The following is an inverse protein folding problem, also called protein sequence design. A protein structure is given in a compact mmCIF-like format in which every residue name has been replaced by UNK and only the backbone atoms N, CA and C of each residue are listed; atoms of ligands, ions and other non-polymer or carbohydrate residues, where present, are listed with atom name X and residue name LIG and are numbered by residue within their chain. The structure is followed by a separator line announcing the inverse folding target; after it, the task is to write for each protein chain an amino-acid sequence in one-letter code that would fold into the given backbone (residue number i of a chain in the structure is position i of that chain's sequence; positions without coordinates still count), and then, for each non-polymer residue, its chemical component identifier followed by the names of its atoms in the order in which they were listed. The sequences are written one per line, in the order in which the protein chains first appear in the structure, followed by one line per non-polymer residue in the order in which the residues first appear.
data_IF_820600128296
#
_entry.id   IF_820600128296
#
_cell.length_a   1.000
_cell.length_b   1.000
_cell.length_c   1.000
_cell.angle_alpha   90.00
_cell.angle_beta   90.00
_cell.angle_gamma   90.00
#
_symmetry.space_group_name_H-M   'P 1'
#
loop_
_entity.id
_entity.type
_entity.pdbx_description
1 polymer ?
#
# COMPACT_ATOMS: atom_id res chain seq x y z
N UNK A 1 10.42 -2.80 -9.06
CA UNK A 1 10.96 -3.80 -10.13
C UNK A 1 9.94 -4.77 -10.35
N UNK A 2 8.99 -5.64 -9.23
CA UNK A 2 8.41 -6.16 -9.93
C UNK A 2 7.10 -6.16 -11.42
N UNK A 3 6.97 -4.86 -11.45
CA UNK A 3 5.91 -4.52 -12.14
C UNK A 3 6.59 -4.42 -13.90
N UNK A 4 8.09 -4.34 -13.99
CA UNK A 4 8.68 -4.60 -14.71
C UNK A 4 8.40 -6.24 -15.71
N UNK A 5 7.98 -7.23 -14.50
CA UNK A 5 8.16 -8.68 -14.65
C UNK A 5 7.35 -8.44 -15.48
N UNK A 6 6.04 -7.97 -15.80
CA UNK A 6 4.67 -8.13 -16.22
C UNK A 6 4.91 -8.05 -17.85
N UNK A 7 4.11 -9.03 -18.24
CA UNK A 7 4.32 -8.86 -19.92
C UNK A 7 3.24 -7.99 -20.02
N UNK A 8 3.91 -6.57 -21.08
CA UNK A 8 3.07 -5.68 -21.31
C UNK A 8 2.09 -5.94 -22.39
N UNK A 9 1.99 -7.02 -23.40
CA UNK A 9 0.68 -7.38 -24.29
C UNK A 9 -0.78 -8.05 -23.54
N UNK A 10 -0.40 -8.54 -22.68
CA UNK A 10 -1.16 -8.98 -21.62
C UNK A 10 -1.66 -8.22 -20.91
N UNK A 11 -1.13 -7.02 -20.38
CA UNK A 11 -1.75 -6.11 -19.48
C UNK A 11 -2.43 -5.36 -20.25
N UNK A 12 -1.96 -4.92 -21.39
CA UNK A 12 -2.98 -4.07 -22.73
C UNK A 12 -4.06 -4.63 -22.46
N UNK A 13 -3.99 -5.83 -23.10
CA UNK A 13 -5.21 -6.68 -23.13
C UNK A 13 -6.29 -6.35 -22.45
N UNK A 14 -6.08 -6.86 -20.81
CA UNK A 14 -6.50 -6.92 -19.94
C UNK A 14 -7.16 -5.30 -19.23
N UNK A 15 -6.66 -4.09 -19.88
CA UNK A 15 -6.73 -2.73 -19.97
C UNK A 15 -7.57 -2.48 -20.30
N UNK A 16 -7.72 -2.87 -21.86
CA UNK A 16 -8.89 -2.75 -22.37
C UNK A 16 -10.20 -3.31 -22.38
N UNK A 17 -9.92 -4.50 -21.70
CA UNK A 17 -11.41 -4.88 -21.78
C UNK A 17 -11.82 -4.03 -19.93
N UNK A 18 -10.27 -4.12 -19.17
CA UNK A 18 -10.92 -3.62 -17.68
C UNK A 18 -11.88 -1.62 -18.13
N UNK A 19 -11.18 -1.09 -19.07
CA UNK A 19 -11.59 0.05 -18.80
C UNK A 19 -13.29 0.04 -19.95
N UNK A 20 -13.40 -1.22 -20.77
CA UNK A 20 -14.74 -1.19 -21.43
C UNK A 20 -15.66 -1.80 -20.85
N UNK A 21 -15.39 -1.81 -19.61
CA UNK A 21 -16.42 -2.54 -18.51
C UNK A 21 -16.68 -1.37 -17.36
N UNK A 22 -15.21 -1.53 -16.44
CA UNK A 22 -15.70 -0.85 -15.14
C UNK A 22 -15.20 0.97 -15.32
N UNK A 23 -15.15 1.76 -16.63
CA UNK A 23 -14.55 2.80 -16.82
C UNK A 23 -16.29 3.09 -17.65
N UNK A 24 -17.04 2.31 -18.22
CA UNK A 24 -18.18 2.75 -18.82
C UNK A 24 -19.26 3.32 -18.01
N UNK A 25 -19.42 4.61 -18.63
CA UNK A 25 -20.77 4.93 -17.62
C UNK A 25 -21.89 4.67 -17.10
N UNK A 26 -22.42 3.67 -18.06
CA UNK A 26 -23.88 3.08 -18.03
C UNK A 26 -23.86 2.20 -17.16
N UNK A 27 -22.51 1.50 -17.41
CA UNK A 27 -22.42 0.03 -16.69
C UNK A 27 -22.31 0.42 -14.96
N UNK A 28 -21.48 1.66 -15.01
CA UNK A 28 -21.14 2.02 -13.36
C UNK A 28 -22.45 2.40 -12.96
N UNK A 29 -23.57 2.81 -13.85
CA UNK A 29 -25.03 3.67 -13.18
C UNK A 29 -25.73 2.25 -12.87
N UNK A 30 -25.58 1.20 -13.52
CA UNK A 30 -26.65 -0.07 -13.58
C UNK A 30 -26.22 -1.01 -12.17
N UNK A 31 -24.35 -0.75 -12.01
CA UNK A 31 -23.67 -1.21 -10.99
C UNK A 31 -24.20 -0.50 -9.67
N UNK A 32 -24.24 0.62 -9.63
CA UNK A 32 -24.90 1.56 -8.64
C UNK A 32 -26.36 0.92 -8.31
N UNK A 33 -27.00 1.41 -9.39
CA UNK A 33 -28.24 0.46 -9.24
C UNK A 33 -28.92 -1.14 -8.38
N UNK A 34 -27.72 -1.72 -8.89
CA UNK A 34 -28.11 -3.41 -8.70
C UNK A 34 -27.62 -3.94 -7.75
N UNK A 35 -28.57 -4.89 -6.52
CA UNK A 35 -28.58 -5.39 -5.32
C UNK A 35 -27.54 -6.15 -5.37
N UNK A 36 -26.74 -6.58 -4.12
CA UNK A 36 -25.62 -7.38 -3.82
C UNK A 36 -25.65 -8.84 -4.53
N UNK A 37 -26.84 -9.24 -4.55
CA UNK A 37 -27.41 -11.09 -4.95
C UNK A 37 -26.96 -10.42 -6.73
N UNK A 38 -27.79 -9.89 -7.51
CA UNK A 38 -28.07 -9.45 -8.89
C UNK A 38 -26.69 -9.31 -9.61
N UNK A 39 -25.66 -8.40 -8.85
CA UNK A 39 -23.88 -8.41 -9.54
C UNK A 39 -23.11 -9.43 -9.15
N UNK A 40 -23.22 -9.55 -7.75
CA UNK A 40 -21.93 -10.63 -7.49
C UNK A 40 -21.25 -11.42 -8.03
N UNK A 41 -22.33 -12.26 -8.76
CA UNK A 41 -22.05 -13.68 -9.61
C UNK A 41 -20.97 -13.17 -10.98
N UNK A 42 -21.84 -11.98 -11.25
CA UNK A 42 -21.12 -11.26 -12.28
C UNK A 42 -20.26 -10.65 -12.22
N UNK A 43 -19.75 -10.01 -10.97
CA UNK A 43 -18.43 -9.29 -10.54
C UNK A 43 -17.38 -10.40 -10.61
N UNK A 44 -17.63 -11.39 -10.21
CA UNK A 44 -16.46 -12.44 -10.33
C UNK A 44 -16.25 -12.36 -11.47
N UNK A 45 -17.19 -12.68 -12.42
CA UNK A 45 -16.96 -12.95 -13.86
C UNK A 45 -15.99 -12.11 -14.92
N UNK A 46 -16.84 -10.94 -14.46
CA UNK A 46 -16.29 -9.43 -15.24
C UNK A 46 -15.08 -9.14 -14.88
N UNK A 47 -14.85 -9.18 -13.90
CA UNK A 47 -13.26 -8.85 -12.66
C UNK A 47 -12.31 -10.48 -13.29
N UNK A 48 -12.24 -11.15 -12.33
CA UNK A 48 -11.44 -12.29 -11.96
C UNK A 48 -11.48 -13.03 -13.41
N UNK A 49 -12.92 -13.67 -14.10
CA UNK A 49 -12.37 -14.55 -14.84
C UNK A 49 -12.04 -13.80 -16.48
N UNK A 50 -12.56 -12.83 -16.57
CA UNK A 50 -12.61 -11.96 -18.03
C UNK A 50 -11.10 -10.78 -17.82
N UNK A 51 -10.46 -10.54 -16.75
CA UNK A 51 -9.30 -10.18 -16.61
C UNK A 51 -7.90 -10.27 -16.31
N UNK A 52 -8.29 -11.34 -15.22
CA UNK A 52 -7.16 -11.57 -14.37
C UNK A 52 -7.01 -13.09 -14.32
N UNK A 53 -7.55 -13.76 -15.84
CA UNK A 53 -7.72 -14.95 -16.22
C UNK A 53 -8.15 -16.33 -15.39
N UNK A 54 -9.59 -16.08 -14.42
CA UNK A 54 -9.07 -17.51 -13.57
C UNK A 54 -10.52 -17.97 -14.62
N UNK A 55 -10.28 -19.09 -14.16
CA UNK A 55 -11.38 -20.57 -14.37
C UNK A 55 -12.49 -20.67 -13.17
N UNK A 56 -13.77 -20.29 -13.50
CA UNK A 56 -14.86 -20.53 -12.63
C UNK A 56 -15.90 -21.82 -12.51
N UNK A 57 -15.66 -22.43 -11.75
CA UNK A 57 -16.83 -23.39 -11.69
C UNK A 57 -18.20 -23.09 -12.17
N UNK A 58 -19.08 -23.93 -12.57
CA UNK A 58 -18.44 -25.38 -12.92
C UNK A 58 -17.86 -25.89 -14.18
N UNK A 59 -16.60 -25.05 -15.00
CA UNK A 59 -15.68 -25.15 -15.67
C UNK A 59 -14.90 -26.48 -15.47
N UNK A 60 -14.10 -27.24 -16.06
CA UNK A 60 -13.02 -27.88 -16.04
C UNK A 60 -11.60 -27.67 -15.05
N UNK A 61 -10.98 -28.21 -14.09
CA UNK A 61 -9.93 -27.91 -13.83
C UNK A 61 -10.54 -25.78 -13.13
N UNK A 62 -11.15 -25.59 -12.56
CA UNK A 62 -11.71 -24.34 -11.76
C UNK A 62 -10.82 -23.93 -10.73
N UNK A 63 -10.93 -22.84 -10.62
CA UNK A 63 -9.73 -22.13 -9.67
C UNK A 63 -10.46 -20.68 -9.01
N UNK A 64 -11.86 -20.53 -9.11
CA UNK A 64 -12.43 -19.16 -8.62
C UNK A 64 -13.90 -20.32 -8.45
N UNK A 65 -14.45 -20.17 -7.33
CA UNK A 65 -15.87 -20.72 -6.69
C UNK A 65 -16.33 -19.84 -6.49
N UNK A 66 -18.19 -19.88 -6.22
CA UNK A 66 -18.79 -19.17 -5.52
C UNK A 66 -19.13 -19.37 -4.42
N UNK A 67 -19.27 -19.35 -3.34
CA UNK A 67 -20.10 -19.52 -2.09
C UNK A 67 -19.36 -20.72 -1.05
N UNK A 68 -18.37 -20.82 -1.45
CA UNK A 68 -17.10 -21.79 -0.44
C UNK A 68 -17.63 -21.73 0.86
N UNK A 69 -18.04 -23.01 1.58
CA UNK A 69 -18.45 -23.25 2.44
C UNK A 69 -17.31 -23.06 3.94
N UNK A 70 -17.35 -22.97 5.18
CA UNK A 70 -16.47 -23.25 6.15
C UNK A 70 -16.05 -24.18 6.50
N UNK A 71 -15.02 -25.08 6.25
CA UNK A 71 -14.18 -26.26 6.91
C UNK A 71 -15.44 -26.79 8.81
N UNK A 72 -15.58 -25.16 8.94
CA UNK A 72 -16.32 -25.58 10.68
C UNK A 72 -17.46 -24.35 10.29
N UNK A 73 -18.77 -24.97 10.51
CA UNK A 73 -19.95 -24.36 10.43
C UNK A 73 -20.70 -23.71 9.45
N UNK A 74 -21.71 -23.42 8.78
CA UNK A 74 -22.18 -23.16 7.91
C UNK A 74 -22.31 -22.00 6.76
N UNK A 75 -21.43 -20.93 7.56
CA UNK A 75 -21.12 -20.00 6.71
C UNK A 75 -20.69 -19.92 5.31
N UNK A 76 -20.57 -19.42 4.63
CA UNK A 76 -19.89 -20.25 2.98
C UNK A 76 -19.37 -17.85 2.94
N UNK A 77 -18.39 -17.89 2.18
CA UNK A 77 -17.79 -16.72 1.63
C UNK A 77 -18.28 -16.46 0.34
N UNK A 78 -19.04 -15.24 -0.61
CA UNK A 78 -19.46 -15.07 -1.75
C UNK A 78 -18.17 -15.73 -3.18
N UNK A 79 -16.92 -15.58 -2.66
CA UNK A 79 -16.35 -15.96 -3.48
C UNK A 79 -14.73 -16.57 -2.80
N UNK A 80 -14.06 -18.13 -3.86
CA UNK A 80 -13.22 -18.45 -3.36
C UNK A 80 -12.11 -18.57 -4.65
N UNK A 81 -10.56 -18.25 -4.47
CA UNK A 81 -9.94 -18.36 -5.15
C UNK A 81 -9.18 -20.06 -4.97
N UNK A 82 -8.71 -20.92 -5.62
CA UNK A 82 -8.26 -22.54 -5.28
C UNK A 82 -7.04 -22.15 -5.61
N UNK A 83 -6.13 -22.68 -4.87
CA UNK A 83 -4.57 -23.51 -5.25
C UNK A 83 -4.82 -25.29 -4.64
N UNK A 84 -5.02 -26.16 -5.89
CA UNK A 84 -4.81 -27.27 -5.64
C UNK A 84 -6.09 -27.78 -5.30
N UNK A 85 -6.91 -27.22 -5.28
CA UNK A 85 -8.87 -27.37 -4.34
C UNK A 85 -8.77 -27.22 -3.09
N UNK A 86 -7.98 -26.16 -2.63
CA UNK A 86 -7.75 -25.76 -1.20
C UNK A 86 -8.31 -24.13 -1.67
N UNK A 87 -8.87 -23.50 -0.66
CA UNK A 87 -8.55 -21.80 -0.61
C UNK A 87 -7.33 -21.70 -0.19
N UNK A 88 -6.79 -20.11 -1.33
CA UNK A 88 -6.04 -19.13 -1.59
C UNK A 88 -6.28 -18.01 -0.72
N UNK A 89 -7.10 -18.10 -1.39
CA UNK A 89 -8.10 -16.32 -1.21
C UNK A 89 -9.32 -16.65 -0.83
N UNK A 90 -10.10 -15.76 -0.33
CA UNK A 90 -11.53 -15.51 -0.01
C UNK A 90 -11.89 -13.86 -0.28
N UNK A 91 -13.27 -14.45 -0.72
CA UNK A 91 -13.66 -13.13 -0.96
C UNK A 91 -14.51 -12.78 -0.91
N UNK A 92 -15.06 -11.60 -0.40
CA UNK A 92 -16.25 -10.92 0.42
C UNK A 92 -16.57 -9.90 -0.23
N UNK A 93 -18.19 -9.81 -0.82
CA UNK A 93 -18.66 -9.18 -1.60
C UNK A 93 -19.85 -8.16 -0.78
N UNK A 94 -20.10 -6.74 -0.98
CA UNK A 94 -20.98 -6.25 -0.75
C UNK A 94 -21.61 -5.31 -1.96
N UNK A 95 -23.17 -4.81 -1.65
CA UNK A 95 -23.96 -3.84 -2.72
C UNK A 95 -22.98 -2.51 -2.20
N UNK A 96 -23.19 -1.49 -2.87
CA UNK A 96 -23.01 -0.42 -3.13
C UNK A 96 -23.16 0.29 -2.46
N UNK A 97 -24.29 0.15 -1.61
CA UNK A 97 -24.59 1.26 -0.04
C UNK A 97 -23.76 0.54 1.20
N UNK A 98 -22.98 -0.17 0.58
CA UNK A 98 -21.87 -0.42 2.29
C UNK A 98 -21.17 0.60 1.32
N UNK A 99 -20.72 1.70 1.79
CA UNK A 99 -19.47 2.74 1.95
C UNK A 99 -18.21 2.49 2.38
N UNK A 100 -18.10 1.62 3.85
CA UNK A 100 -17.36 1.79 4.37
C UNK A 100 -16.77 -0.09 4.72
N UNK A 101 -15.54 -0.64 3.89
CA UNK A 101 -15.44 -2.08 3.62
C UNK A 101 -15.00 -2.68 4.53
N UNK A 102 -14.54 -1.64 5.99
CA UNK A 102 -13.73 -2.32 7.62
C UNK A 102 -15.17 -2.75 7.88
N UNK A 103 -16.43 -2.60 7.74
CA UNK A 103 -17.46 -3.24 7.87
C UNK A 103 -17.42 -4.50 7.90
N UNK A 104 -16.86 -5.17 6.73
CA UNK A 104 -17.02 -6.79 6.46
C UNK A 104 -15.84 -7.48 6.45
N UNK A 105 -14.34 -6.38 6.74
CA UNK A 105 -13.42 -7.13 7.19
C UNK A 105 -13.68 -8.31 7.89
N UNK A 106 -14.12 -8.28 9.24
CA UNK A 106 -14.07 -9.31 10.38
C UNK A 106 -14.76 -10.48 9.69
N UNK A 107 -15.58 -10.45 8.65
CA UNK A 107 -16.40 -11.69 8.32
C UNK A 107 -15.78 -12.00 7.13
N UNK A 108 -14.96 -11.56 6.51
CA UNK A 108 -13.86 -12.00 5.34
C UNK A 108 -12.82 -12.55 6.12
N UNK A 109 -12.45 -11.82 7.06
CA UNK A 109 -11.15 -12.77 8.15
C UNK A 109 -11.81 -13.72 8.97
N UNK A 110 -12.70 -13.95 9.11
CA UNK A 110 -13.76 -15.35 10.15
C UNK A 110 -13.89 -16.37 8.88
N UNK A 111 -13.43 -16.04 7.27
CA UNK A 111 -13.60 -17.17 6.32
C UNK A 111 -12.12 -17.42 6.03
N UNK A 112 -11.18 -16.78 5.87
CA UNK A 112 -9.79 -17.09 5.99
C UNK A 112 -9.27 -17.99 7.34
N UNK A 113 -9.69 -17.59 8.44
CA UNK A 113 -9.35 -18.27 9.44
C UNK A 113 -9.56 -19.74 9.48
N UNK A 114 -10.82 -19.96 9.01
CA UNK A 114 -11.49 -21.20 8.76
C UNK A 114 -10.86 -22.31 7.76
N UNK A 115 -9.84 -21.29 7.18
CA UNK A 115 -9.09 -22.37 5.94
C UNK A 115 -7.55 -22.10 5.92
N UNK A 116 -7.00 -22.91 6.30
CA UNK A 116 -5.61 -23.38 7.13
C UNK A 116 -4.65 -22.65 5.75
N UNK A 117 -4.94 -22.82 4.21
CA UNK A 117 -4.28 -22.65 3.63
C UNK A 117 -4.39 -20.79 2.68
N UNK A 118 -5.31 -20.23 3.61
CA UNK A 118 -5.96 -18.88 2.24
C UNK A 118 -4.95 -17.76 3.15
N UNK A 119 -4.52 -17.58 2.27
CA UNK A 119 -3.54 -16.29 2.51
C UNK A 119 -3.56 -14.79 2.23
N UNK A 120 -4.78 -14.59 1.23
CA UNK A 120 -4.89 -13.35 1.04
C UNK A 120 -6.78 -13.27 1.03
N UNK A 121 -7.12 -12.12 1.82
CA UNK A 121 -8.60 -12.05 1.64
C UNK A 121 -8.69 -10.20 0.42
N UNK A 122 -10.18 -10.27 -0.28
CA UNK A 122 -10.61 -9.69 -1.13
C UNK A 122 -11.84 -9.43 -0.40
N UNK A 123 -11.68 -7.80 -0.30
CA UNK A 123 -13.42 -7.29 0.28
C UNK A 123 -13.63 -6.53 -1.14
N UNK A 124 -14.70 -6.03 -1.44
CA UNK A 124 -15.52 -5.14 -2.79
C UNK A 124 -16.96 -4.65 -2.21
N UNK A 125 -17.21 -3.80 -2.70
CA UNK A 125 -18.48 -3.27 -3.14
C UNK A 125 -18.84 -2.86 -4.74
N UNK A 126 -18.00 -3.74 -5.40
CA UNK A 126 -18.34 -3.33 -6.92
C UNK A 126 -17.52 -2.39 -7.15
N UNK A 127 -17.13 -1.24 -6.52
CA UNK A 127 -16.61 0.21 -7.00
C UNK A 127 -15.27 0.29 -6.31
N UNK A 128 -15.27 -0.22 -4.98
CA UNK A 128 -13.89 -0.32 -4.48
C UNK A 128 -13.74 -1.49 -3.60
N UNK A 129 -11.87 -1.69 -4.15
CA UNK A 129 -11.81 -3.27 -3.61
C UNK A 129 -10.70 -3.18 -2.90
N UNK A 130 -10.19 -3.95 -1.97
CA UNK A 130 -9.27 -3.92 -1.30
C UNK A 130 -9.03 -5.43 -0.93
N UNK A 131 -7.31 -5.56 -1.08
CA UNK A 131 -6.37 -7.03 -1.01
C UNK A 131 -5.44 -6.70 0.19
N UNK A 132 -5.78 -7.85 1.02
CA UNK A 132 -5.09 -8.48 2.31
C UNK A 132 -4.04 -9.03 1.70
N UNK A 133 -2.87 -8.61 2.98
CA UNK A 133 -2.10 -10.34 2.75
C UNK A 133 -1.95 -10.78 4.57
N UNK A 134 -2.35 -12.39 4.77
CA UNK A 134 -2.42 -12.66 6.42
C UNK A 134 -3.54 -11.84 7.26
N UNK A 135 -3.47 -10.92 7.65
CA UNK A 135 -4.32 -10.12 8.29
C UNK A 135 -4.58 -8.87 8.02
N UNK A 136 -5.52 -8.08 8.87
CA UNK A 136 -6.41 -6.91 8.40
C UNK A 136 -6.02 -5.73 8.84
N UNK A 137 -4.73 -5.62 9.01
CA UNK A 137 -3.80 -4.36 9.60
C UNK A 137 -3.53 -3.68 8.12
N UNK A 138 -2.85 -4.12 7.57
CA UNK A 138 -2.38 -3.71 6.18
C UNK A 138 -2.81 -4.32 4.87
N UNK A 139 -3.93 -3.23 3.74
CA UNK A 139 -4.53 -3.40 3.06
C UNK A 139 -4.39 -2.84 1.57
N UNK A 140 -4.07 -2.63 0.65
CA UNK A 140 -4.17 -2.06 -0.43
C UNK A 140 -5.77 -1.61 -1.19
N UNK A 141 -5.96 -0.27 -1.33
CA UNK A 141 -7.96 -0.41 -1.88
C UNK A 141 -7.42 0.41 -3.09
N UNK A 142 -8.27 0.37 -3.83
CA UNK A 142 -8.35 0.31 -5.44
C UNK A 142 -10.13 1.11 -5.63
N UNK A 143 -9.93 1.65 -6.11
CA UNK A 143 -11.72 2.40 -6.92
C UNK A 143 -11.65 2.38 -8.30
N UNK A 144 -12.32 0.82 -8.24
CA UNK A 144 -12.45 0.20 -9.78
C UNK A 144 -12.96 1.21 -10.92
N UNK A 145 -13.49 2.30 -10.57
CA UNK A 145 -14.16 3.12 -11.51
C UNK A 145 -13.36 4.02 -11.72
N UNK A 146 -12.24 4.55 -11.05
CA UNK A 146 -11.39 5.54 -11.25
C UNK A 146 -10.02 5.29 -11.36
N UNK A 147 -9.64 4.27 -11.44
CA UNK A 147 -7.92 3.38 -10.91
C UNK A 147 -7.68 4.06 -12.50
N UNK A 148 -6.41 4.77 -11.93
CA UNK A 148 -5.56 4.65 -13.18
C UNK A 148 -4.96 4.02 -13.82
N UNK A 149 -3.99 3.93 -15.53
CA UNK A 149 -3.57 2.85 -15.83
C UNK A 149 -2.33 2.47 -15.12
N UNK A 150 -1.65 2.97 -14.23
CA UNK A 150 -0.52 3.03 -13.03
C UNK A 150 -0.97 1.53 -12.16
N UNK A 151 -2.19 2.44 -11.66
CA UNK A 151 -2.54 1.34 -10.27
C UNK A 151 -3.62 0.29 -10.75
N UNK A 152 -4.10 -0.14 -11.84
CA UNK A 152 -4.42 -1.18 -12.64
C UNK A 152 -3.29 -1.64 -13.10
N UNK A 153 -2.05 -1.52 -13.61
CA UNK A 153 -0.49 -2.49 -13.12
C UNK A 153 -0.64 -3.08 -11.90
N UNK A 154 -0.62 -2.21 -11.10
CA UNK A 154 -0.40 -2.83 -9.63
C UNK A 154 -1.52 -3.92 -9.32
N UNK A 155 -2.54 -3.69 -9.45
CA UNK A 155 -3.90 -4.54 -9.28
C UNK A 155 -3.75 -5.59 -10.01
N UNK A 156 -3.18 -5.90 -11.20
CA UNK A 156 -3.01 -6.41 -12.62
C UNK A 156 -1.77 -7.64 -11.95
N UNK A 157 -0.67 -6.93 -11.22
CA UNK A 157 0.11 -7.69 -10.69
C UNK A 157 0.18 -8.32 -9.41
N UNK A 158 -1.19 -7.65 -8.38
CA UNK A 158 -2.07 -8.70 -7.30
C UNK A 158 -2.26 -9.99 -8.02
N UNK A 159 -3.80 -9.44 -8.75
CA UNK A 159 -4.46 -10.24 -8.84
C UNK A 159 -4.58 -11.54 -10.08
N UNK A 160 -4.05 -11.20 -11.04
CA UNK A 160 -3.63 -11.87 -12.35
C UNK A 160 -3.48 -13.78 -11.32
N UNK A 161 -4.19 -14.93 -12.05
CA UNK A 161 -3.95 -15.84 -11.92
C UNK A 161 -2.73 -16.38 -11.29
N UNK A 162 -1.42 -16.57 -12.88
CA UNK A 162 -0.60 -16.83 -12.12
C UNK A 162 0.09 -16.53 -11.14
N UNK A 163 0.11 -14.57 -11.24
CA UNK A 163 0.87 -14.20 -9.92
C UNK A 163 0.50 -14.36 -8.49
N UNK A 164 -0.69 -14.63 -8.55
CA UNK A 164 -1.18 -15.00 -6.95
C UNK A 164 -1.19 -16.21 -6.76
N UNK A 165 -0.90 -17.27 -7.55
CA UNK A 165 -0.38 -19.01 -7.47
C UNK A 165 0.85 -18.75 -7.00
N UNK A 166 1.70 -18.15 -7.86
CA UNK A 166 3.24 -17.91 -7.31
C UNK A 166 3.66 -17.43 -6.61
N UNK A 167 2.76 -16.66 -5.57
CA UNK A 167 2.64 -15.81 -4.04
C UNK A 167 3.73 -14.64 -4.42
N UNK A 168 3.44 -14.01 -5.54
CA UNK A 168 4.27 -12.87 -6.33
C UNK A 168 3.90 -11.38 -4.76
N UNK A 169 2.56 -11.58 -4.66
CA UNK A 169 2.50 -10.48 -3.98
C UNK A 169 3.06 -10.62 -2.55
N UNK A 170 3.11 -12.15 -1.92
CA UNK A 170 4.06 -12.44 -0.37
C UNK A 170 5.17 -11.43 -0.70
N UNK A 171 5.41 -12.11 -2.29
CA UNK A 171 7.19 -11.99 -2.19
C UNK A 171 7.59 -10.39 -2.28
N UNK A 172 6.35 -9.50 -2.84
CA UNK A 172 6.96 -8.11 -2.82
C UNK A 172 6.40 -7.97 -1.56
N UNK A 173 5.50 -8.26 -0.49
CA UNK A 173 5.63 -7.50 0.62
C UNK A 173 6.47 -7.76 1.83
N UNK A 174 7.54 -9.00 1.17
CA UNK A 174 8.89 -8.92 1.74
C UNK A 174 9.87 -8.64 1.70
N UNK A 175 10.04 -8.15 -0.10
CA UNK A 175 10.39 -7.73 -0.61
C UNK A 175 10.58 -5.53 0.25
N UNK A 176 9.26 -5.07 0.79
CA UNK A 176 9.48 -3.86 0.92
C UNK A 176 9.69 -3.93 2.07
N UNK A 177 9.03 -4.90 3.26
CA UNK A 177 9.92 -4.93 4.71
C UNK A 177 11.17 -4.88 4.51
N UNK A 178 11.85 -5.89 4.01
CA UNK A 178 13.42 -5.68 4.18
C UNK A 178 13.71 -4.80 3.65
N UNK A 179 13.39 -3.87 2.99
CA UNK A 179 13.56 -2.32 2.20
C UNK A 179 13.66 -1.62 3.45
N UNK A 180 12.23 -1.36 4.11
CA UNK A 180 12.18 0.01 4.97
C UNK A 180 13.02 -0.48 6.45
N UNK A 181 13.11 -2.06 6.38
CA UNK A 181 14.13 -2.20 7.32
C UNK A 181 15.48 -1.76 7.23
N UNK A 182 16.14 -2.14 5.96
CA UNK A 182 17.54 -1.61 5.72
C UNK A 182 17.71 0.35 6.06
N UNK A 183 16.84 0.71 5.47
CA UNK A 183 16.87 2.16 5.49
C UNK A 183 16.52 2.73 6.81
N UNK A 184 15.94 1.88 7.34
CA UNK A 184 15.80 2.29 8.59
C UNK A 184 16.98 2.12 9.59
N UNK A 185 17.55 1.13 9.19
CA UNK A 185 19.10 0.37 10.06
C UNK A 185 20.26 1.84 9.33
N UNK A 186 20.14 2.16 8.48
CA UNK A 186 21.07 3.36 7.25
C UNK A 186 20.72 5.05 8.39
N UNK A 187 19.65 4.99 8.72
CA UNK A 187 19.12 6.23 9.00
C UNK A 187 20.06 6.28 10.47
N UNK A 188 19.38 5.17 11.56
CA UNK A 188 20.03 5.39 12.67
C UNK A 188 21.12 5.14 12.67
N UNK A 189 21.96 4.78 11.96
CA UNK A 189 23.22 4.42 11.50
C UNK A 189 23.79 6.56 11.26
N UNK A 190 23.19 6.96 10.35
CA UNK A 190 23.79 8.13 10.29
C UNK A 190 23.58 9.43 10.92
N UNK A 191 22.00 8.65 11.81
CA UNK A 191 21.90 9.81 12.60
C UNK A 191 22.80 9.45 13.89
N UNK A 192 23.42 8.30 14.69
CA UNK A 192 24.24 8.12 15.64
C UNK A 192 25.37 8.80 15.49
N UNK A 193 25.93 8.61 14.30
CA UNK A 193 27.22 9.23 13.53
C UNK A 193 27.32 10.91 13.95
N UNK A 194 26.08 11.68 13.04
CA UNK A 194 25.69 13.11 13.10
C UNK A 194 25.90 13.25 14.63
N UNK A 195 25.00 12.60 15.36
CA UNK A 195 24.80 12.82 16.59
C UNK A 195 26.12 13.06 17.72
N UNK A 196 27.44 11.95 17.27
CA UNK A 196 28.33 12.37 17.83
C UNK A 196 28.95 13.46 17.41
N UNK A 197 29.22 13.74 15.72
CA UNK A 197 30.36 14.50 15.33
C UNK A 197 29.78 16.08 15.80
N UNK A 198 27.85 16.23 15.97
CA UNK A 198 27.92 17.10 16.24
C UNK A 198 28.09 17.93 17.66
N UNK A 199 28.04 16.97 18.78
CA UNK A 199 28.71 16.96 20.11
C UNK A 199 29.63 17.58 20.32
N UNK A 200 31.08 16.56 19.53
CA UNK A 200 32.22 16.71 19.60
C UNK A 200 32.41 18.05 19.46
N UNK A 201 32.05 18.14 18.16
CA UNK A 201 32.49 20.07 17.71
C UNK A 201 31.86 21.00 18.86
N UNK A 202 30.68 21.07 19.28
CA UNK A 202 30.17 21.32 20.26
C UNK A 202 30.83 21.80 21.12
N UNK A 203 31.20 20.83 21.82
CA UNK A 203 32.52 20.66 23.07
C UNK A 203 33.62 21.61 22.73
N UNK A 204 34.03 21.19 21.49
CA UNK A 204 35.14 21.97 21.21
C UNK A 204 35.13 22.87 21.28
N UNK A 205 34.27 23.81 20.31
CA UNK A 205 33.99 25.02 20.07
C UNK A 205 33.46 26.29 21.36
N UNK A 206 33.03 25.83 22.14
CA UNK A 206 32.59 26.16 23.52
C UNK A 206 33.09 25.70 24.93
N UNK A 207 33.98 25.48 25.11
CA UNK A 207 34.65 24.82 26.36
C UNK A 207 33.88 25.43 28.03
N UNK A 208 34.14 26.48 27.60
CA UNK A 208 33.11 27.59 28.67
C UNK A 208 31.92 26.85 29.07
N UNK A 209 31.10 26.27 28.75
CA UNK A 209 29.87 25.42 28.87
C UNK A 209 30.32 23.35 29.30
N UNK A 210 29.53 23.39 30.56
CA UNK A 210 29.45 21.73 30.91
C UNK A 210 28.85 21.06 29.97
N UNK A 211 29.52 19.77 29.48
CA UNK A 211 29.52 18.74 28.90
C UNK A 211 27.81 18.31 28.82
N UNK A 212 27.85 18.68 29.76
CA UNK A 212 26.00 17.58 29.82
C UNK A 212 25.25 18.81 29.32
N UNK A 213 25.24 20.41 29.26
CA UNK A 213 24.42 20.97 28.84
C UNK A 213 24.92 21.28 27.32
N UNK A 214 25.56 20.98 26.73
CA UNK A 214 25.80 20.60 25.39
C UNK A 214 25.54 19.64 24.56
N UNK A 215 25.14 18.53 25.43
CA UNK A 215 24.80 17.66 25.18
C UNK A 215 22.85 17.51 25.18
N UNK A 216 22.43 17.93 25.93
CA UNK A 216 20.86 18.55 25.87
C UNK A 216 20.96 19.78 24.73
N UNK A 217 21.03 20.67 23.84
CA UNK A 217 21.47 21.66 23.35
C UNK A 217 21.68 20.90 21.94
N UNK A 218 22.57 20.11 21.59
CA UNK A 218 22.98 18.60 20.96
C UNK A 218 21.64 17.87 19.98
N UNK A 219 21.08 17.58 20.92
CA UNK A 219 19.88 16.72 21.41
C UNK A 219 18.87 17.47 20.84
N UNK A 220 18.49 18.73 21.29
CA UNK A 220 17.34 19.40 21.13
C UNK A 220 17.73 20.50 19.74
N UNK A 221 18.79 20.17 19.25
CA UNK A 221 19.08 20.66 17.51
C UNK A 221 18.28 19.73 16.62
N UNK A 222 19.24 18.29 16.78
CA UNK A 222 18.74 17.33 16.33
C UNK A 222 17.15 17.55 15.91
N UNK A 223 16.51 17.33 17.17
CA UNK A 223 14.96 16.96 17.21
C UNK A 223 14.10 18.14 16.44
N UNK A 224 15.11 19.02 16.09
CA UNK A 224 14.37 20.39 15.42
C UNK A 224 14.34 20.05 13.95
N UNK A 225 15.73 19.56 13.54
CA UNK A 225 16.34 19.25 12.38
C UNK A 225 15.34 17.91 11.82
N UNK A 226 14.90 17.10 12.62
CA UNK A 226 14.31 15.87 12.05
C UNK A 226 12.88 16.41 12.28
N UNK A 227 12.25 16.87 12.77
CA UNK A 227 11.03 17.63 12.65
C UNK A 227 10.90 18.22 11.60
N UNK A 228 11.88 19.21 11.07
CA UNK A 228 12.24 20.09 9.55
C UNK A 228 11.77 19.15 8.66
N UNK A 229 12.58 18.08 8.64
CA UNK A 229 12.57 16.83 7.53
C UNK A 229 11.37 16.15 7.20
N UNK A 230 10.35 15.84 8.44
CA UNK A 230 9.46 15.53 8.57
C UNK A 230 8.68 15.93 7.53
N UNK A 231 8.60 17.30 8.30
CA UNK A 231 7.76 18.13 7.51
C UNK A 231 7.66 18.41 6.05
N UNK A 232 8.98 18.66 5.52
CA UNK A 232 8.75 18.42 4.15
C UNK A 232 8.54 17.35 2.99
N UNK A 233 8.81 16.00 4.04
CA UNK A 233 8.56 14.78 3.80
C UNK A 233 6.58 15.17 3.14
N UNK A 234 6.26 15.07 5.06
CA UNK A 234 5.13 15.53 4.88
C UNK A 234 4.03 16.32 4.04
N UNK A 235 5.01 17.08 3.16
CA UNK A 235 4.12 17.94 2.45
C UNK A 235 3.52 19.84 3.53
N UNK A 236 4.08 19.88 4.85
CA UNK A 236 3.58 20.80 5.46
C UNK A 236 4.71 21.62 5.39
N UNK A 237 5.54 21.33 4.88
CA UNK A 237 6.93 22.60 4.41
C UNK A 237 7.26 22.58 2.82
N UNK A 238 8.15 23.54 2.04
CA UNK A 238 7.76 23.44 0.70
C UNK A 238 9.28 22.29 1.12
N UNK A 239 9.65 21.38 -0.16
CA UNK A 239 10.70 20.73 -0.46
C UNK A 239 11.78 21.30 -0.25
N UNK A 240 12.72 21.00 0.51
CA UNK A 240 14.37 21.59 0.87
C UNK A 240 14.02 22.83 1.28
N UNK A 241 13.58 23.24 2.08
CA UNK A 241 13.58 24.27 2.83
C UNK A 241 14.71 24.55 3.52
N UNK A 242 15.06 23.34 4.26
CA UNK A 242 16.59 23.83 5.32
C UNK A 242 17.70 23.88 4.38
N UNK A 243 17.73 23.05 3.22
CA UNK A 243 18.62 23.60 2.40
C UNK A 243 18.89 24.42 2.09
N UNK A 244 17.50 25.55 1.50
CA UNK A 244 17.26 26.98 0.90
C UNK A 244 17.81 27.64 2.43
N UNK A 245 17.67 27.84 3.29
CA UNK A 245 17.85 27.92 4.56
C UNK A 245 19.66 28.42 4.22
N UNK A 246 20.16 26.88 4.71
CA UNK A 246 21.91 26.78 4.47
C UNK A 246 22.60 27.71 3.66
N UNK A 247 22.02 27.43 2.49
CA UNK A 247 22.47 28.39 1.08
C UNK A 247 22.45 29.51 1.28
N UNK A 248 21.18 30.32 1.83
CA UNK A 248 21.28 31.80 1.70
C UNK A 248 21.83 32.28 3.05
N UNK A 249 22.01 31.74 4.07
CA UNK A 249 22.79 32.08 4.92
C UNK A 249 24.68 31.90 4.54
N UNK A 250 24.71 30.98 3.72
CA UNK A 250 26.57 30.86 3.36
C UNK A 250 26.55 31.88 2.08
N UNK A 251 25.39 32.10 1.87
CA UNK A 251 25.47 33.61 0.56
C UNK A 251 25.88 34.96 1.58
N UNK A 252 24.89 34.81 2.22
CA UNK A 252 25.06 36.33 3.25
C UNK A 252 26.18 36.01 3.97
N UNK A 253 26.51 34.92 4.14
CA UNK A 253 28.01 35.26 5.05
C UNK A 253 28.99 35.63 4.11
N UNK A 254 28.97 35.22 2.69
CA UNK A 254 30.43 35.40 1.38
C UNK A 254 29.97 36.92 1.50
N UNK A 255 29.10 37.55 1.30
CA UNK A 255 28.94 39.09 1.07
C UNK A 255 28.73 39.72 2.01
N UNK A 256 29.43 39.23 3.35
CA UNK A 256 29.49 40.00 5.35
C UNK A 256 28.23 41.00 5.21
N UNK A 257 27.36 40.23 4.97
CA UNK A 257 25.74 40.59 5.71
C UNK A 257 25.86 39.83 7.12
N UNK A 258 25.26 40.62 7.94
CA UNK A 258 25.05 40.16 9.26
C UNK A 258 23.98 39.24 9.53
N UNK A 259 23.64 38.29 8.85
CA UNK A 259 22.66 37.21 9.33
C UNK A 259 22.86 35.79 10.22
N UNK A 260 22.12 35.88 11.34
CA UNK A 260 22.13 34.82 12.02
C UNK A 260 21.28 33.32 11.55
N UNK A 261 21.61 32.65 11.72
CA UNK A 261 21.04 31.03 11.36
C UNK A 261 19.67 31.02 12.30
N UNK A 262 19.89 31.72 13.58
CA UNK A 262 18.74 31.38 14.65
C UNK A 262 18.06 32.46 13.97
N UNK A 263 17.89 33.66 13.29
CA UNK A 263 17.04 34.21 12.79
C UNK A 263 16.13 33.66 11.72
N UNK A 264 16.79 32.70 10.36
CA UNK A 264 16.08 31.91 8.99
C UNK A 264 15.71 30.91 10.00
N UNK A 265 15.73 29.78 10.90
CA UNK A 265 15.30 28.61 11.43
C UNK A 265 14.20 29.07 12.47
#
# INVERSE_FOLDING_TARGET
NALKTLNQDDVNHAWEKFQRHFHDSDIQANIKQSKEEQYQGEFLIDLFVNIFGYTKNPQPNFNLTTELKNIKGAKKCDGAILKGGKALAVIELKGMDTTDLASIESQAFGYKNNHPTCRYVITSNFQKLRFYIDNAVEFVEFDLFKISREDFNFLYLLLKFDNLLADIPLKIKAESISQEEKVTKQLYKDYSTFKRALFDDLVKNNPQYEPLVLFQKSQKLLDRLLFIFFAEDGGLLAANTARTMLNEWEQAKKLKIPMSLNDTL
#
